data_IF_259799119552
#
_entry.id   IF_259799119552
#
_cell.length_a   1.000
_cell.length_b   1.000
_cell.length_c   1.000
_cell.angle_alpha   90.00
_cell.angle_beta   90.00
_cell.angle_gamma   90.00
#
_symmetry.space_group_name_H-M   'P 1'
#
loop_
_entity.id
_entity.type
_entity.pdbx_description
1 polymer ?
#
# COMPACT_ATOMS: atom_id res chain seq x y z
N UNK A 1 -13.74 -23.32 4.16
CA UNK A 1 -14.02 -22.92 5.35
C UNK A 1 -12.61 -22.03 6.15
N UNK A 2 -12.65 -20.69 5.75
CA UNK A 2 -12.07 -19.58 6.68
C UNK A 2 -12.25 -19.92 8.22
N UNK A 3 -10.42 -19.71 8.53
CA UNK A 3 -11.02 -20.03 10.27
C UNK A 3 -11.35 -19.37 10.76
N UNK A 4 -12.32 -20.06 12.10
CA UNK A 4 -12.85 -19.60 12.85
C UNK A 4 -12.20 -18.54 14.26
N UNK A 5 -11.53 -18.34 13.97
CA UNK A 5 -10.31 -17.58 14.79
C UNK A 5 -9.06 -16.85 14.09
N UNK A 6 -9.81 -15.68 13.31
CA UNK A 6 -8.34 -14.65 12.97
C UNK A 6 -9.61 -13.35 13.16
N UNK A 7 -8.25 -12.84 14.05
CA UNK A 7 -8.21 -11.13 14.25
C UNK A 7 -7.47 -10.42 13.16
N UNK A 8 -8.08 -9.71 12.66
CA UNK A 8 -7.37 -8.86 11.89
C UNK A 8 -6.65 -7.50 12.97
N UNK A 9 -5.08 -7.68 12.90
CA UNK A 9 -4.21 -6.38 13.35
C UNK A 9 -3.62 -5.64 12.80
N UNK A 10 -4.41 -4.34 12.87
CA UNK A 10 -3.85 -3.09 11.90
C UNK A 10 -2.11 -2.88 12.15
N UNK A 11 -1.33 -2.30 11.37
CA UNK A 11 0.01 -1.94 11.64
C UNK A 11 -0.09 -0.56 13.05
N UNK A 12 1.03 -0.73 13.46
CA UNK A 12 1.34 -0.12 14.35
C UNK A 12 2.50 0.74 14.58
N UNK A 13 2.86 1.94 15.06
CA UNK A 13 4.20 2.82 14.90
C UNK A 13 4.87 2.37 16.73
N UNK A 14 6.37 2.22 16.43
CA UNK A 14 7.00 2.55 17.71
C UNK A 14 7.09 3.70 17.79
N UNK A 15 6.49 4.16 19.28
CA UNK A 15 6.61 5.84 19.28
C UNK A 15 8.64 6.30 19.60
N UNK A 16 9.25 5.54 19.90
CA UNK A 16 10.44 5.53 20.49
C UNK A 16 11.65 5.48 18.74
N UNK A 17 10.96 4.91 17.70
CA UNK A 17 11.33 5.28 16.47
C UNK A 17 11.25 6.38 15.77
N UNK A 18 9.86 7.08 16.13
CA UNK A 18 9.62 8.35 15.38
C UNK A 18 10.68 9.45 15.41
N UNK A 19 11.41 9.96 15.18
CA UNK A 19 12.00 10.86 14.81
C UNK A 19 11.04 12.28 15.32
N UNK A 20 12.45 13.05 16.12
CA UNK A 20 11.65 14.55 16.75
C UNK A 20 11.44 15.13 15.20
N UNK A 21 10.30 16.30 15.53
CA UNK A 21 10.19 16.80 14.86
C UNK A 21 11.39 17.70 14.28
N UNK A 22 11.77 17.35 12.57
CA UNK A 22 12.38 18.35 11.94
C UNK A 22 12.06 19.59 10.97
N UNK A 23 13.45 20.13 10.30
CA UNK A 23 12.89 21.22 9.52
C UNK A 23 12.67 20.38 7.83
N UNK A 24 11.65 20.73 7.59
CA UNK A 24 10.70 20.49 6.08
C UNK A 24 11.83 20.55 4.89
N UNK A 25 13.16 20.00 4.53
CA UNK A 25 13.72 20.41 3.46
C UNK A 25 13.56 19.61 2.26
N UNK A 26 12.94 18.82 1.79
CA UNK A 26 11.95 18.24 0.92
C UNK A 26 10.69 18.46 0.44
N UNK A 27 9.95 19.38 -1.15
CA UNK A 27 8.61 19.34 -0.51
C UNK A 27 7.70 17.82 -1.14
N UNK A 28 8.36 16.25 -2.01
CA UNK A 28 7.67 15.76 -2.35
C UNK A 28 8.46 14.04 -1.65
N UNK A 29 8.04 13.14 -0.98
CA UNK A 29 8.79 12.55 -0.59
C UNK A 29 7.91 10.81 -1.60
N UNK A 30 8.32 10.05 -2.31
CA UNK A 30 7.38 9.14 -2.59
C UNK A 30 8.19 7.55 -2.53
N UNK A 31 7.69 6.48 -1.22
CA UNK A 31 8.34 5.51 -1.18
C UNK A 31 8.27 4.65 -1.89
N UNK A 32 8.84 4.15 -2.75
CA UNK A 32 9.60 3.38 -3.58
C UNK A 32 9.28 1.63 -2.94
N UNK A 33 9.85 0.76 -3.96
CA UNK A 33 10.18 0.44 -5.38
C UNK A 33 9.54 1.00 -6.45
N UNK A 34 10.42 1.32 -7.44
CA UNK A 34 9.99 1.77 -9.08
C UNK A 34 10.06 1.05 -9.76
N UNK A 35 9.31 0.20 -10.41
CA UNK A 35 9.76 -0.48 -11.75
C UNK A 35 9.27 -0.06 -12.64
N UNK A 36 10.07 -0.10 -14.15
CA UNK A 36 9.37 0.05 -15.07
C UNK A 36 8.91 -0.94 -15.59
N UNK A 37 6.85 -0.96 -16.08
CA UNK A 37 6.27 -2.57 -16.00
C UNK A 37 6.66 -3.26 -17.31
N UNK A 38 7.60 -2.23 -18.14
CA UNK A 38 8.30 -3.17 -19.31
C UNK A 38 8.78 -4.35 -19.10
N UNK A 39 9.59 -3.49 -17.69
CA UNK A 39 10.65 -5.05 -17.33
C UNK A 39 9.94 -6.15 -16.76
N UNK A 40 8.98 -6.25 -15.80
CA UNK A 40 7.78 -7.09 -16.04
C UNK A 40 7.34 -7.85 -17.56
N UNK A 41 7.16 -7.37 -18.05
CA UNK A 41 6.33 -7.99 -19.56
C UNK A 41 7.51 -8.00 -20.48
N UNK A 42 8.60 -7.86 -20.19
CA UNK A 42 9.54 -8.36 -20.90
C UNK A 42 10.20 -9.96 -19.93
N UNK A 43 10.07 -9.84 -18.84
CA UNK A 43 10.63 -11.00 -18.19
C UNK A 43 9.45 -11.78 -18.14
N UNK A 44 8.15 -11.82 -18.10
CA UNK A 44 7.07 -12.87 -18.46
C UNK A 44 7.09 -13.08 -20.03
N UNK A 45 7.42 -12.67 -20.61
CA UNK A 45 7.55 -12.83 -22.22
C UNK A 45 8.47 -14.02 -22.46
N UNK A 46 9.60 -13.76 -22.12
CA UNK A 46 10.60 -14.87 -21.77
C UNK A 46 10.69 -16.47 -21.56
N UNK A 47 9.72 -16.32 -20.23
CA UNK A 47 9.64 -17.08 -19.38
C UNK A 47 8.09 -18.01 -19.90
N UNK A 48 7.03 -17.47 -19.87
CA UNK A 48 5.65 -17.95 -20.00
C UNK A 48 5.32 -18.02 -21.20
N UNK A 49 4.32 -19.12 -21.22
CA UNK A 49 4.24 -19.19 -22.55
C UNK A 49 3.13 -17.97 -22.98
N UNK A 50 2.44 -18.19 -24.20
CA UNK A 50 1.85 -17.20 -24.87
C UNK A 50 0.28 -16.71 -24.18
N UNK A 51 -0.06 -18.10 -24.07
CA UNK A 51 -1.48 -18.04 -22.86
C UNK A 51 -1.29 -17.08 -21.33
N UNK A 52 -0.43 -17.88 -20.75
CA UNK A 52 0.27 -17.41 -19.67
C UNK A 52 0.32 -16.20 -18.89
N UNK A 53 1.17 -15.56 -19.96
CA UNK A 53 1.56 -14.17 -21.00
C UNK A 53 0.75 -13.05 -20.86
N UNK A 54 -0.41 -13.65 -21.68
CA UNK A 54 -1.96 -12.66 -22.15
C UNK A 54 -2.85 -12.58 -20.46
N UNK A 55 -2.53 -13.79 -20.10
CA UNK A 55 -3.18 -13.66 -19.00
C UNK A 55 -3.09 -13.12 -17.55
N UNK A 56 -1.47 -12.89 -17.68
CA UNK A 56 -0.98 -12.07 -16.63
C UNK A 56 -0.68 -10.46 -16.64
N UNK A 57 -0.70 -10.35 -17.29
CA UNK A 57 -0.76 -9.10 -18.43
C UNK A 57 -1.97 -8.11 -18.49
N UNK A 58 -2.96 -9.09 -18.53
CA UNK A 58 -4.62 -8.53 -18.48
C UNK A 58 -4.95 -8.40 -17.33
N UNK A 59 -4.53 -9.68 -16.62
CA UNK A 59 -5.24 -9.73 -14.86
C UNK A 59 -4.42 -8.74 -14.47
N UNK A 60 -2.89 -8.07 -14.86
CA UNK A 60 -2.36 -6.83 -14.16
C UNK A 60 -2.71 -5.70 -14.45
N UNK A 61 -3.16 -5.21 -15.54
CA UNK A 61 -4.33 -3.57 -16.11
C UNK A 61 -5.20 -4.16 -15.67
N UNK A 62 -6.14 -5.50 -15.67
CA UNK A 62 -7.43 -5.44 -14.78
C UNK A 62 -7.79 -4.30 -13.53
N UNK A 63 -6.34 -5.11 -12.12
CA UNK A 63 -6.09 -4.74 -11.45
C UNK A 63 -5.72 -3.41 -11.05
N UNK A 64 -4.79 -2.73 -11.96
CA UNK A 64 -4.21 -1.39 -12.26
C UNK A 64 -5.64 -0.41 -12.70
N UNK A 65 -6.68 -0.51 -13.66
CA UNK A 65 -7.90 -0.34 -13.37
C UNK A 65 -8.91 -0.04 -12.89
N UNK A 66 -9.04 -1.10 -11.47
CA UNK A 66 -9.51 -1.55 -10.88
C UNK A 66 -9.26 -1.91 -8.97
N UNK A 67 -8.60 -0.81 -8.47
CA UNK A 67 -7.35 -1.06 -7.50
C UNK A 67 -7.64 -1.63 -6.29
N UNK A 68 -9.32 -1.67 -6.04
CA UNK A 68 -9.99 -2.23 -4.88
C UNK A 68 -9.87 -3.86 -5.11
N UNK A 69 -10.30 -3.98 -6.41
CA UNK A 69 -10.42 -5.93 -6.45
C UNK A 69 -9.86 -6.55 -6.24
N UNK A 70 -10.12 -7.33 -5.53
CA UNK A 70 -9.68 -8.42 -4.96
C UNK A 70 -8.32 -9.24 -5.90
N UNK A 71 -7.21 -9.43 -5.69
CA UNK A 71 -6.45 -10.14 -6.70
C UNK A 71 -7.03 -11.52 -7.17
N UNK A 72 -7.38 -12.37 -6.39
CA UNK A 72 -7.93 -13.67 -6.14
C UNK A 72 -9.49 -13.95 -6.90
N UNK A 73 -10.22 -12.52 -6.61
CA UNK A 73 -11.24 -12.40 -7.41
C UNK A 73 -11.06 -12.16 -8.93
N UNK A 74 -10.21 -11.09 -8.93
CA UNK A 74 -9.90 -10.62 -10.24
C UNK A 74 -9.26 -11.69 -10.62
N UNK A 75 -8.15 -12.63 -10.47
CA UNK A 75 -8.03 -13.72 -11.49
C UNK A 75 -8.89 -14.58 -11.93
N UNK A 76 -10.09 -15.05 -11.25
CA UNK A 76 -10.79 -15.52 -11.10
C UNK A 76 -11.89 -15.69 -12.28
N UNK A 77 -12.57 -14.12 -12.62
CA UNK A 77 -12.92 -13.57 -13.56
C UNK A 77 -12.39 -13.04 -14.72
N UNK A 78 -10.85 -13.32 -14.44
CA UNK A 78 -10.06 -12.74 -16.01
C UNK A 78 -9.89 -14.59 -16.57
N UNK A 79 -9.77 -15.61 -15.61
CA UNK A 79 -9.57 -17.01 -16.00
C UNK A 79 -11.19 -17.21 -17.20
N UNK A 80 -12.44 -16.67 -16.46
CA UNK A 80 -13.45 -17.02 -17.46
C UNK A 80 -13.53 -16.30 -18.63
N UNK A 81 -12.84 -15.25 -19.17
CA UNK A 81 -12.55 -14.44 -19.96
C UNK A 81 -11.85 -15.50 -21.41
N UNK A 82 -11.19 -16.50 -20.94
CA UNK A 82 -9.84 -17.25 -21.82
C UNK A 82 -11.31 -18.33 -22.60
N UNK A 83 -10.45 -19.00 -23.42
CA UNK A 83 -11.28 -20.04 -24.21
C UNK A 83 -11.33 -21.67 -23.38
N UNK A 84 -11.77 -22.37 -23.08
CA UNK A 84 -12.30 -23.53 -22.43
C UNK A 84 -10.82 -24.49 -22.35
N UNK A 85 -9.92 -24.21 -22.88
CA UNK A 85 -9.01 -25.13 -23.04
C UNK A 85 -7.75 -24.18 -22.38
N UNK A 86 -7.63 -23.33 -22.05
CA UNK A 86 -6.98 -22.17 -21.00
C UNK A 86 -7.19 -22.61 -19.69
N UNK A 87 -8.68 -22.02 -19.29
CA UNK A 87 -9.48 -22.36 -18.41
C UNK A 87 -8.91 -23.76 -17.64
N UNK A 88 -9.31 -24.83 -18.22
CA UNK A 88 -8.59 -26.53 -18.03
C UNK A 88 -7.34 -26.37 -17.14
N UNK A 89 -6.29 -26.22 -18.38
CA UNK A 89 -4.82 -26.00 -18.10
C UNK A 89 -4.66 -25.17 -17.08
N UNK A 90 -4.97 -23.94 -16.74
CA UNK A 90 -4.81 -22.99 -15.52
C UNK A 90 -5.60 -23.50 -14.08
N UNK A 91 -6.77 -24.56 -14.26
CA UNK A 91 -7.65 -25.17 -13.09
C UNK A 91 -6.60 -25.66 -12.69
N UNK A 92 -5.74 -26.37 -13.61
CA UNK A 92 -4.96 -27.82 -13.39
C UNK A 92 -3.40 -27.34 -12.60
N UNK A 93 -3.06 -26.44 -13.10
CA UNK A 93 -1.97 -25.52 -12.51
C UNK A 93 -1.93 -25.32 -10.86
N UNK A 94 -3.46 -24.42 -10.84
CA UNK A 94 -4.12 -24.08 -9.81
C UNK A 94 -3.79 -25.17 -8.50
N UNK A 95 -4.35 -26.28 -8.91
CA UNK A 95 -4.59 -27.57 -8.00
C UNK A 95 -3.37 -28.47 -8.01
N UNK A 96 -2.59 -28.30 -8.70
CA UNK A 96 -0.94 -29.17 -8.82
C UNK A 96 -0.12 -28.54 -8.22
N UNK A 97 0.21 -27.14 -8.62
CA UNK A 97 0.94 -25.95 -8.32
C UNK A 97 0.79 -25.06 -7.55
N UNK A 98 -0.27 -24.66 -6.62
CA UNK A 98 -0.84 -23.75 -5.82
C UNK A 98 0.15 -22.79 -5.29
N UNK A 99 1.39 -23.22 -4.97
CA UNK A 99 2.68 -22.13 -4.69
C UNK A 99 3.00 -21.18 -5.66
N UNK A 100 3.16 -22.07 -6.41
CA UNK A 100 3.90 -20.95 -7.94
C UNK A 100 2.67 -20.63 -8.45
N UNK A 101 1.38 -20.76 -8.45
CA UNK A 101 0.31 -19.97 -9.22
C UNK A 101 0.29 -19.00 -8.01
N UNK A 102 0.50 -19.45 -6.95
CA UNK A 102 -0.01 -17.98 -5.71
C UNK A 102 1.31 -16.93 -5.91
N UNK A 103 3.10 -16.77 -6.29
CA UNK A 103 3.99 -16.55 -6.50
C UNK A 103 3.64 -15.58 -7.85
N UNK A 104 3.19 -16.41 -9.10
CA UNK A 104 2.66 -15.64 -10.14
C UNK A 104 1.87 -14.49 -9.87
N UNK A 105 0.62 -14.68 -9.42
CA UNK A 105 -0.55 -13.55 -8.43
C UNK A 105 0.13 -12.37 -8.07
N UNK A 106 1.05 -13.05 -6.88
CA UNK A 106 1.89 -11.92 -5.97
C UNK A 106 2.50 -11.14 -7.29
N UNK A 107 3.42 -11.45 -8.09
CA UNK A 107 4.40 -11.12 -9.33
C UNK A 107 3.08 -10.50 -10.05
N UNK A 108 2.10 -10.17 -10.43
CA UNK A 108 1.26 -9.89 -11.37
C UNK A 108 0.35 -8.35 -10.65
N UNK A 109 0.22 -8.99 -9.30
CA UNK A 109 -0.06 -7.63 -8.04
C UNK A 109 1.14 -6.43 -7.96
N UNK A 110 2.57 -7.05 -8.31
CA UNK A 110 3.56 -6.03 -8.18
C UNK A 110 3.93 -5.06 -9.51
N UNK A 111 3.46 -6.08 -10.53
CA UNK A 111 3.54 -5.24 -11.91
C UNK A 111 1.96 -3.83 -11.99
N UNK A 112 0.89 -4.81 -10.97
CA UNK A 112 -0.26 -3.87 -11.50
C UNK A 112 -0.05 -2.56 -10.25
N UNK A 113 0.52 -2.73 -9.13
CA UNK A 113 1.17 -1.52 -8.33
C UNK A 113 2.42 -0.91 -9.13
N UNK A 114 3.26 -1.68 -9.74
CA UNK A 114 4.11 -0.44 -10.63
C UNK A 114 3.44 -0.01 -11.74
N UNK A 115 2.75 -0.43 -12.42
CA UNK A 115 2.25 0.66 -13.22
C UNK A 115 1.43 2.10 -12.95
N UNK A 116 0.77 1.68 -11.93
CA UNK A 116 0.67 3.30 -10.63
C UNK A 116 1.54 3.90 -10.74
N UNK A 117 2.46 3.20 -9.82
CA UNK A 117 3.90 4.14 -9.42
C UNK A 117 4.60 4.54 -10.67
N UNK A 118 4.80 4.21 -11.83
CA UNK A 118 5.30 5.00 -13.11
C UNK A 118 4.18 5.82 -13.21
N UNK A 119 2.71 5.39 -13.46
CA UNK A 119 1.73 6.52 -14.11
C UNK A 119 1.78 7.76 -13.37
N UNK A 120 1.96 7.73 -11.56
CA UNK A 120 1.92 8.73 -10.83
C UNK A 120 3.15 9.42 -11.00
N UNK A 121 4.27 8.84 -11.37
CA UNK A 121 5.95 9.96 -11.24
C UNK A 121 5.76 10.57 -12.30
N UNK A 122 5.23 9.80 -13.90
CA UNK A 122 5.01 10.10 -14.99
C UNK A 122 3.90 11.20 -15.30
N UNK A 123 2.96 11.15 -14.31
CA UNK A 123 2.20 12.58 -14.73
C UNK A 123 2.61 13.65 -13.97
N UNK A 124 3.95 13.72 -13.47
CA UNK A 124 3.92 15.11 -12.38
C UNK A 124 5.46 15.43 -12.91
N UNK A 125 5.32 17.46 -13.95
CA UNK A 125 6.15 17.49 -14.24
C UNK A 125 6.94 18.68 -13.62
N UNK A 126 6.21 19.81 -12.86
CA UNK A 126 7.08 20.98 -12.18
C UNK A 126 6.95 20.67 -11.12
N UNK A 127 7.02 19.51 -10.34
CA UNK A 127 7.60 18.96 -9.19
C UNK A 127 8.60 18.16 -8.76
N UNK A 128 9.44 18.40 -7.78
CA UNK A 128 10.75 17.21 -7.16
C UNK A 128 9.77 16.68 -6.70
N UNK A 129 10.21 15.00 -6.86
CA UNK A 129 9.35 14.52 -6.42
C UNK A 129 11.29 13.17 -5.85
N UNK A 130 11.30 13.24 -4.70
CA UNK A 130 12.27 12.28 -4.11
C UNK A 130 11.98 10.90 -3.74
N UNK A 131 12.29 10.14 -4.68
CA UNK A 131 11.64 9.03 -4.75
C UNK A 131 13.05 7.77 -3.81
N UNK A 132 12.22 7.41 -2.88
CA UNK A 132 12.98 6.34 -1.38
C UNK A 132 13.08 4.92 -1.88
N UNK A 133 14.20 4.41 -2.15
CA UNK A 133 14.41 2.86 -2.60
C UNK A 133 14.60 3.00 -4.41
N UNK A 134 15.08 1.73 -4.67
CA UNK A 134 15.11 1.60 -6.09
C UNK A 134 14.24 1.73 -7.11
N UNK A 135 14.94 2.21 -7.93
CA UNK A 135 14.28 2.66 -9.06
C UNK A 135 14.61 1.89 -10.55
N UNK A 136 14.02 1.48 -11.30
CA UNK A 136 14.31 0.31 -12.24
C UNK A 136 13.88 1.05 -13.81
N UNK A 137 14.37 1.69 -14.61
CA UNK A 137 13.83 2.24 -15.85
C UNK A 137 14.36 4.02 -15.98
N UNK A 138 14.11 4.38 -17.23
CA UNK A 138 14.19 6.04 -17.05
C UNK A 138 13.05 6.43 -16.44
N UNK A 139 13.69 7.60 -15.80
CA UNK A 139 12.88 8.61 -15.28
C UNK A 139 12.87 10.03 -15.09
N UNK A 140 11.83 10.96 -15.35
CA UNK A 140 12.21 12.44 -15.79
C UNK A 140 13.18 13.06 -14.94
N UNK A 141 13.41 14.19 -15.44
CA UNK A 141 14.34 15.07 -14.81
C UNK A 141 14.18 15.50 -13.21
N UNK A 142 12.77 15.72 -13.16
CA UNK A 142 12.29 16.16 -11.81
C UNK A 142 12.17 14.82 -10.75
N UNK A 143 12.45 13.75 -10.64
CA UNK A 143 12.82 12.25 -10.16
C UNK A 143 13.91 12.65 -9.54
N UNK A 144 14.08 12.66 -7.86
CA UNK A 144 15.49 12.41 -7.23
C UNK A 144 15.58 11.13 -6.64
N UNK A 145 16.25 10.14 -6.90
CA UNK A 145 16.41 8.77 -6.70
C UNK A 145 17.18 8.98 -5.26
N UNK A 146 17.11 8.24 -4.20
CA UNK A 146 17.92 7.55 -3.12
C UNK A 146 17.56 6.48 -2.95
N UNK A 147 18.54 5.25 -3.32
CA UNK A 147 17.96 3.96 -3.60
C UNK A 147 19.12 3.59 -2.12
N UNK A 148 19.78 4.00 -1.50
CA UNK A 148 19.96 3.47 -0.44
C UNK A 148 19.60 3.69 0.98
N UNK A 149 18.02 4.66 0.68
CA UNK A 149 16.91 4.88 1.64
C UNK A 149 15.84 3.78 1.52
N UNK A 150 16.16 2.47 1.71
CA UNK A 150 15.28 1.46 1.53
C UNK A 150 14.87 0.78 3.29
N UNK A 151 15.44 1.37 4.28
CA UNK A 151 15.06 0.65 5.65
C UNK A 151 13.73 1.93 6.35
N UNK A 152 13.57 1.06 6.97
CA UNK A 152 12.07 2.20 7.66
C UNK A 152 12.61 3.02 8.54
N UNK A 153 13.53 3.09 9.21
CA UNK A 153 13.81 4.10 9.82
C UNK A 153 14.90 5.82 9.13
N UNK A 154 15.57 5.02 7.80
CA UNK A 154 15.78 5.83 7.09
C UNK A 154 14.67 6.51 6.02
N UNK A 155 13.63 5.75 5.96
CA UNK A 155 12.39 5.74 5.04
C UNK A 155 12.08 6.98 5.90
N UNK A 156 11.84 6.72 7.25
CA UNK A 156 11.01 7.48 8.55
C UNK A 156 11.81 8.85 8.89
N UNK A 157 12.77 8.92 8.77
CA UNK A 157 13.85 9.87 9.21
C UNK A 157 13.94 10.86 7.85
N UNK A 158 13.57 10.15 6.56
CA UNK A 158 13.34 11.27 5.29
C UNK A 158 12.07 11.99 5.41
N UNK A 159 11.01 10.99 5.45
CA UNK A 159 9.42 11.51 5.52
C UNK A 159 9.75 12.35 6.96
N UNK A 160 10.49 12.85 7.58
CA UNK A 160 10.32 14.04 8.78
C UNK A 160 10.65 15.01 8.39
N UNK A 161 12.05 14.49 7.27
CA UNK A 161 12.48 16.11 6.49
C UNK A 161 11.61 16.81 5.41
N UNK A 162 10.09 15.84 5.11
CA UNK A 162 9.36 16.07 4.11
C UNK A 162 8.17 16.81 4.06
N UNK A 163 7.85 17.89 3.27
CA UNK A 163 6.57 18.52 3.63
C UNK A 163 5.11 17.62 3.43
N UNK A 164 5.50 17.25 1.92
CA UNK A 164 4.35 15.67 1.62
C UNK A 164 5.33 14.51 1.58
N UNK A 165 4.53 13.09 1.47
CA UNK A 165 4.23 12.09 1.35
C UNK A 165 3.43 11.67 0.76
N UNK A 166 3.65 11.29 -1.00
CA UNK A 166 2.54 10.72 -1.37
C UNK A 166 3.22 8.91 -1.54
N UNK A 167 2.24 8.42 -0.72
CA UNK A 167 2.26 6.98 -0.33
C UNK A 167 1.33 6.37 -1.88
N UNK A 168 2.16 5.44 -2.69
CA UNK A 168 0.88 4.38 -2.85
C UNK A 168 1.22 2.91 -2.41
N UNK A 169 -0.38 2.55 -2.50
CA UNK A 169 -0.23 0.77 -1.79
C UNK A 169 -0.34 0.10 -2.51
N UNK A 170 0.00 -1.23 -2.27
CA UNK A 170 -0.08 -2.44 -2.59
C UNK A 170 -1.89 -2.64 -3.00
N UNK A 171 -2.23 -3.28 -4.23
CA UNK A 171 -3.30 -3.68 -4.33
C UNK A 171 -3.95 -4.75 -3.91
N UNK A 172 -3.08 -5.61 -2.79
CA UNK A 172 -3.27 -6.52 -2.23
C UNK A 172 -3.70 -6.12 -0.75
N UNK A 173 -3.88 -5.09 -0.08
CA UNK A 173 -4.57 -4.68 0.89
C UNK A 173 -5.90 -3.74 1.04
N UNK A 174 -7.13 -4.23 0.68
CA UNK A 174 -7.91 -4.19 0.35
C UNK A 174 -8.58 -3.64 1.71
N UNK A 175 -8.63 -4.23 2.90
CA UNK A 175 -9.18 -3.89 4.24
C UNK A 175 -7.91 -3.09 4.79
N UNK A 176 -7.02 -2.27 4.74
CA UNK A 176 -5.92 -1.77 5.70
C UNK A 176 -5.20 -0.86 4.66
N UNK A 177 -4.73 -0.06 5.32
CA UNK A 177 -3.12 1.18 5.02
C UNK A 177 -2.12 -0.21 5.48
N UNK A 178 -1.43 0.29 4.28
CA UNK A 178 0.36 -0.24 4.68
C UNK A 178 0.74 0.53 5.56
N UNK A 179 1.90 -0.26 6.33
CA UNK A 179 3.20 0.37 7.46
C UNK A 179 3.60 1.22 7.39
N UNK A 180 4.06 1.68 6.19
CA UNK A 180 4.29 2.88 5.66
C UNK A 180 3.65 4.18 6.25
N UNK A 181 2.14 3.82 5.48
CA UNK A 181 1.20 5.16 5.61
C UNK A 181 0.98 6.09 7.48
N UNK A 182 1.50 4.97 8.18
CA UNK A 182 1.31 5.11 9.75
C UNK A 182 2.38 5.72 10.03
N UNK A 183 4.07 5.30 9.92
CA UNK A 183 4.91 5.84 9.73
C UNK A 183 5.17 6.76 9.03
N UNK A 184 4.90 7.23 8.28
CA UNK A 184 4.32 8.72 7.92
C UNK A 184 3.67 9.93 8.38
N UNK A 185 2.48 9.23 8.67
CA UNK A 185 1.53 10.36 9.36
C UNK A 185 2.42 10.85 10.93
N UNK A 186 2.91 9.49 11.32
CA UNK A 186 3.77 9.78 12.72
C UNK A 186 5.64 10.69 12.65
N UNK A 187 5.94 10.77 11.58
CA UNK A 187 7.15 11.03 11.21
C UNK A 187 6.62 12.74 10.81
N UNK A 188 4.75 13.01 11.00
CA UNK A 188 4.51 14.54 11.06
C UNK A 188 4.37 15.81 9.46
N UNK A 189 4.37 14.86 8.76
CA UNK A 189 4.57 14.95 6.87
C UNK A 189 2.98 14.77 6.48
N UNK A 190 2.74 16.06 5.76
CA UNK A 190 1.04 15.62 4.93
C UNK A 190 1.20 14.61 4.34
N UNK A 191 0.61 13.41 4.93
CA UNK A 191 0.50 12.40 4.18
C UNK A 191 -0.60 12.20 3.26
N UNK A 192 -0.21 11.99 1.69
CA UNK A 192 -1.56 11.77 0.65
C UNK A 192 -0.91 10.23 0.23
N UNK A 193 -2.65 9.52 0.72
CA UNK A 193 -2.78 8.37 0.54
C UNK A 193 -3.71 7.48 -1.14
N UNK A 194 -3.62 6.31 -1.49
CA UNK A 194 -4.74 6.47 -2.39
C UNK A 194 -6.23 6.31 -1.97
N UNK A 195 -7.17 7.13 -2.05
CA UNK A 195 -8.40 6.68 -1.97
C UNK A 195 -8.44 5.13 -1.96
N UNK A 196 -9.08 4.44 -0.73
CA UNK A 196 -9.55 3.56 0.15
C UNK A 196 -10.76 3.35 0.89
N UNK A 197 -11.34 2.45 1.10
CA UNK A 197 -13.11 2.26 1.88
C UNK A 197 -12.24 2.23 3.23
N UNK A 198 -11.26 1.40 3.39
CA UNK A 198 -10.40 0.67 4.56
C UNK A 198 -9.62 2.57 5.31
N UNK A 199 -9.62 3.82 4.47
CA UNK A 199 -8.45 4.30 5.24
C UNK A 199 -9.74 4.94 6.05
N UNK A 200 -10.54 5.26 5.82
CA UNK A 200 -11.54 5.94 7.06
C UNK A 200 -11.79 5.19 7.89
N UNK A 201 -11.63 4.26 8.39
CA UNK A 201 -11.75 3.55 9.51
C UNK A 201 -10.11 3.85 10.29
N UNK A 202 -9.44 3.98 9.72
CA UNK A 202 -8.10 4.87 10.59
C UNK A 202 -8.28 5.99 11.32
N UNK A 203 -8.33 7.14 9.33
CA UNK A 203 -8.14 8.54 9.38
C UNK A 203 -9.30 8.89 8.76
N UNK A 204 -8.98 10.77 9.33
CA UNK A 204 -10.31 11.29 8.59
C UNK A 204 -10.04 12.35 7.21
N UNK A 205 -9.90 12.00 6.52
CA UNK A 205 -9.77 12.40 5.10
C UNK A 205 -9.81 14.37 5.50
N UNK A 206 -8.92 14.96 5.02
CA UNK A 206 -8.78 16.00 4.72
C UNK A 206 -8.45 17.36 6.40
N UNK A 207 -8.39 15.73 7.57
CA UNK A 207 -8.26 16.54 8.53
C UNK A 207 -6.77 16.11 9.15
N UNK A 208 -6.85 14.88 8.78
CA UNK A 208 -5.65 13.76 9.41
C UNK A 208 -4.59 13.43 8.04
N UNK A 209 -5.24 13.00 7.52
CA UNK A 209 -4.55 12.93 5.72
C UNK A 209 -5.04 13.00 5.20
N UNK A 210 -4.48 13.29 3.93
CA UNK A 210 -5.11 13.57 2.21
C UNK A 210 -5.16 11.99 1.49
N UNK A 211 -6.54 12.20 0.52
CA UNK A 211 -6.52 10.74 -0.10
C UNK A 211 -6.14 11.76 -1.68
N UNK A 212 -5.77 10.62 -2.54
CA UNK A 212 -6.25 10.86 -3.94
C UNK A 212 -6.85 9.36 -5.14
N UNK A 213 -6.83 10.10 -5.88
CA UNK A 213 -7.64 8.52 -7.19
C UNK A 213 -6.16 8.43 -8.33
N UNK A 214 -5.49 6.99 -7.61
CA UNK A 214 -4.42 7.00 -8.04
C UNK A 214 -4.20 6.72 -9.33
N UNK A 215 -5.49 7.35 -10.70
CA UNK A 215 -5.29 7.77 -12.08
C UNK A 215 -5.43 8.58 -12.40
N UNK A 216 -6.11 9.69 -11.10
CA UNK A 216 -6.28 10.79 -11.79
C UNK A 216 -5.66 11.85 -11.49
N UNK A 217 -4.44 12.12 -12.89
CA UNK A 217 -2.97 12.80 -12.37
C UNK A 217 -3.52 14.37 -12.17
N UNK A 218 -4.26 14.82 -12.63
CA UNK A 218 -4.73 15.85 -12.44
C UNK A 218 -5.22 16.49 -10.91
N UNK A 219 -5.98 15.34 -9.96
CA UNK A 219 -6.01 15.56 -9.11
C UNK A 219 -4.77 15.33 -8.02
N UNK A 220 -3.88 14.59 -8.34
CA UNK A 220 -3.05 14.11 -7.69
C UNK A 220 -1.97 15.61 -7.50
N UNK A 221 -1.64 16.03 -9.14
CA UNK A 221 -0.72 17.40 -8.79
C UNK A 221 -1.52 18.46 -8.52
N UNK A 222 -2.71 19.03 -8.87
CA UNK A 222 -3.66 19.86 -8.24
C UNK A 222 -3.37 19.57 -6.37
N UNK A 223 -3.34 18.72 -5.77
CA UNK A 223 -3.45 18.32 -4.47
C UNK A 223 -1.64 18.53 -4.02
N UNK A 224 -0.90 18.23 -4.52
CA UNK A 224 0.76 18.74 -4.57
C UNK A 224 1.21 19.89 -4.47
N UNK A 225 0.74 20.86 -5.82
CA UNK A 225 0.24 22.19 -5.77
C UNK A 225 0.13 22.83 -4.43
N UNK A 226 -1.51 22.72 -4.21
CA UNK A 226 -1.87 23.25 -3.56
C UNK A 226 -1.84 23.33 -1.96
N UNK A 227 -1.38 22.16 -1.62
CA UNK A 227 -0.63 21.72 0.07
C UNK A 227 0.85 22.64 -0.08
N UNK A 228 2.02 22.74 -1.31
CA UNK A 228 3.04 22.88 -1.10
C UNK A 228 2.69 24.70 -1.50
N UNK A 229 1.96 25.15 -2.18
CA UNK A 229 1.72 26.46 -2.53
C UNK A 229 0.64 27.15 -1.54
N UNK A 230 -0.29 27.24 -2.05
CA UNK A 230 -1.42 27.51 -1.43
C UNK A 230 -1.58 27.91 -0.20
N UNK A 231 -1.59 26.60 0.51
CA UNK A 231 -2.18 26.08 1.62
C UNK A 231 -1.08 25.26 2.46
N UNK A 232 0.13 26.01 2.65
CA UNK A 232 0.97 25.29 3.82
C UNK A 232 1.05 25.45 5.03
N UNK A 233 -0.12 26.63 5.52
CA UNK A 233 -0.87 26.14 7.09
C UNK A 233 -1.69 24.78 7.24
N UNK A 234 -2.53 24.80 6.48
CA UNK A 234 -3.11 24.13 6.45
C UNK A 234 -2.64 22.54 5.87
N UNK A 235 -1.62 22.75 5.51
CA UNK A 235 -0.96 21.00 5.58
C UNK A 235 -0.24 20.93 6.74
N UNK A 236 0.39 21.89 7.19
CA UNK A 236 1.02 21.19 8.78
C UNK A 236 -0.35 20.81 9.70
N UNK A 237 -1.51 21.67 9.65
CA UNK A 237 -2.56 21.08 10.75
C UNK A 237 -3.04 19.87 10.30
N UNK A 238 -3.10 19.28 9.09
CA UNK A 238 -3.33 18.17 8.74
C UNK A 238 -2.45 17.51 9.66
N UNK A 239 -0.68 17.83 9.31
CA UNK A 239 0.06 16.66 8.92
C UNK A 239 -0.11 16.76 10.72
N UNK A 240 0.17 17.19 11.85
CA UNK A 240 -0.31 17.87 13.14
C UNK A 240 -1.63 16.57 13.42
N UNK A 241 -2.47 16.87 13.47
CA UNK A 241 -3.45 16.29 13.59
C UNK A 241 -3.46 14.63 13.28
N UNK A 242 -3.73 14.32 12.57
CA UNK A 242 -2.56 12.86 11.65
C UNK A 242 -1.90 12.21 12.38
N UNK A 243 -0.65 12.88 13.09
CA UNK A 243 0.33 12.53 13.91
C UNK A 243 -0.41 12.46 15.54
N UNK A 244 -1.19 13.46 16.07
CA UNK A 244 -1.51 13.43 17.23
C UNK A 244 -2.74 12.38 17.35
N UNK A 245 -3.16 11.62 15.92
CA UNK A 245 -3.91 10.76 15.92
C UNK A 245 -3.63 9.47 16.13
N UNK A 246 -1.80 9.40 15.57
CA UNK A 246 -1.22 7.53 15.67
C UNK A 246 -0.42 8.06 16.88
N UNK A 247 -0.60 8.77 18.02
CA UNK A 247 0.08 8.82 19.39
C UNK A 247 -1.06 8.23 19.84
N UNK A 248 -2.55 8.57 19.30
CA UNK A 248 -3.46 8.07 20.70
C UNK A 248 -3.61 7.00 20.17
N UNK A 249 -4.17 6.29 18.67
CA UNK A 249 -5.02 5.42 18.73
C UNK A 249 -4.42 4.34 17.81
N UNK A 250 -3.10 4.45 17.62
CA UNK A 250 -1.83 3.63 16.73
C UNK A 250 -0.82 3.09 16.77
N UNK A 251 -0.48 3.24 17.97
CA UNK A 251 1.10 2.69 18.41
C UNK A 251 0.86 0.74 18.95
N UNK A 252 2.11 0.65 19.13
CA UNK A 252 2.14 -0.71 19.88
C UNK A 252 1.64 -0.77 20.72
N UNK A 253 1.51 0.09 21.79
CA UNK A 253 1.01 0.10 23.20
C UNK A 253 -0.53 -0.10 22.91
N UNK A 254 -0.96 0.37 22.22
CA UNK A 254 -2.57 0.42 21.92
C UNK A 254 -2.77 -0.96 21.22
N UNK A 255 -2.45 -1.50 20.29
CA UNK A 255 -1.82 -2.79 19.84
C UNK A 255 -1.93 -4.51 21.03
N UNK A 256 -0.96 -3.81 21.58
CA UNK A 256 -0.64 -4.74 23.07
C UNK A 256 -1.81 -5.12 23.35
N UNK A 257 -2.61 -3.75 23.66
CA UNK A 257 -3.90 -3.86 24.54
C UNK A 257 -4.92 -4.32 23.97
N UNK A 258 -5.41 -4.48 22.66
CA UNK A 258 -6.39 -4.79 22.01
C UNK A 258 -5.94 -6.43 21.83
N UNK A 259 -4.87 -6.90 22.33
CA UNK A 259 -4.07 -8.17 22.02
C UNK A 259 -4.48 -8.79 23.57
N UNK A 260 -4.15 -8.15 24.52
CA UNK A 260 -4.40 -7.94 25.75
C UNK A 260 -5.97 -9.15 25.86
N UNK A 261 -6.66 -8.07 25.59
CA UNK A 261 -8.24 -8.27 25.44
C UNK A 261 -8.76 -9.64 24.70
N UNK A 262 -8.42 -9.24 23.72
CA UNK A 262 -8.85 -10.69 22.43
C UNK A 262 -7.97 -11.83 23.50
N UNK A 263 -6.99 -12.26 23.66
CA UNK A 263 -6.54 -13.58 24.89
C UNK A 263 -7.45 -13.60 26.13
N UNK A 264 -8.02 -12.75 26.75
CA UNK A 264 -8.76 -13.03 27.77
C UNK A 264 -10.19 -13.25 27.39
N UNK A 265 -10.58 -12.90 26.37
CA UNK A 265 -12.12 -13.12 26.02
C UNK A 265 -11.91 -14.47 25.83
N UNK A 266 -10.51 -14.75 24.72
CA UNK A 266 -10.53 -15.97 24.46
C UNK A 266 -10.29 -17.38 25.64
N UNK A 267 -9.56 -16.87 26.71
CA UNK A 267 -9.53 -17.63 28.24
C UNK A 267 -11.06 -17.85 28.82
N UNK A 268 -11.51 -16.93 28.99
CA UNK A 268 -12.84 -16.47 29.10
C UNK A 268 -14.11 -17.53 28.37
N UNK A 269 -14.27 -18.04 27.26
CA UNK A 269 -14.75 -18.43 26.44
C UNK A 269 -14.24 -19.97 26.68
N UNK A 270 -13.19 -20.38 26.48
CA UNK A 270 -12.37 -21.74 26.58
C UNK A 270 -12.83 -22.77 28.25
N UNK A 271 -12.80 -21.74 28.91
CA UNK A 271 -13.29 -21.80 30.59
C UNK A 271 -14.69 -22.30 30.78
N UNK A 272 -15.72 -21.33 30.12
CA UNK A 272 -17.04 -21.41 30.46
C UNK A 272 -17.45 -22.76 29.57
N UNK A 273 -17.30 -22.84 28.52
CA UNK A 273 -17.27 -24.20 27.65
C UNK A 273 -16.71 -25.94 28.54
N UNK A 274 -15.71 -25.46 29.07
CA UNK A 274 -15.03 -26.33 30.03
C UNK A 274 -16.14 -26.84 31.08
N UNK A 275 -16.66 -26.34 31.67
CA UNK A 275 -17.84 -26.68 32.99
C UNK A 275 -19.09 -26.60 32.75
N UNK A 276 -19.54 -26.22 30.87
CA UNK A 276 -20.94 -26.45 30.58
C UNK A 276 -20.41 -28.00 29.81
N UNK A 277 -19.30 -28.62 29.84
CA UNK A 277 -19.46 -30.22 29.78
C UNK A 277 -19.32 -31.00 30.86
N UNK A 278 -18.79 -30.37 32.09
CA UNK A 278 -18.88 -31.32 33.42
C UNK A 278 -20.04 -31.26 33.70
N UNK A 279 -21.18 -30.77 33.23
CA UNK A 279 -22.48 -30.45 33.59
C UNK A 279 -23.29 -31.55 32.65
#
# INVERSE_FOLDING_TARGET
QLGKNVAFLAPAVNPSKIPPSMEKEFDVAFVGPVIDPSIYENAWKERLDEGLYMFATELGRLIYRNPDMPLRYASSFMISQFNPQFQESLMKFQQERDEDFMALLAEIGGYAMNLRRWHILDSIDDIEINVLGEVRGETKDNVIVYEDINKLNDITTFLSRSKISLLSQPPFLPSSLGLTTFYSVAANTLTMVEEKLSAKSFFVEEQEIITYHPMDSVEIEGKLIYYLEDAPNEREEIAKNGKDRVFKDHTLYQRGEILGNILEDIIQQASQQSQNKEN
#
